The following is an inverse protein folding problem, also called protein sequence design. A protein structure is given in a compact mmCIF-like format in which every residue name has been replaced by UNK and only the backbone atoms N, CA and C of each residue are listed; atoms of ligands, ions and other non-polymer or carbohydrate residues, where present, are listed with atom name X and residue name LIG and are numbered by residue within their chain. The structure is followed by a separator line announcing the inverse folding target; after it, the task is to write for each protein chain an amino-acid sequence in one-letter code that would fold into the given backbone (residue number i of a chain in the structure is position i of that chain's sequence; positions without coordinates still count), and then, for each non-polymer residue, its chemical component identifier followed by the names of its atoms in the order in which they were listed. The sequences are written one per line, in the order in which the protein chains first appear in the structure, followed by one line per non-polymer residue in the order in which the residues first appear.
data_IF_917001110538
#
_entry.id   IF_917001110538
#
_cell.length_a   1.000
_cell.length_b   1.000
_cell.length_c   1.000
_cell.angle_alpha   90.00
_cell.angle_beta   90.00
_cell.angle_gamma   90.00
#
_symmetry.space_group_name_H-M   'P 1'
#
loop_
_entity.id
_entity.type
_entity.pdbx_description
1 polymer ?
#
# COMPACT_ATOMS: atom_id res chain seq x y z
N UNK A 1 16.52 -79.78 -21.48
CA UNK A 1 15.70 -78.68 -20.80
C UNK A 1 15.77 -77.31 -20.87
N UNK A 2 15.18 -76.59 -22.52
CA UNK A 2 16.00 -75.27 -22.45
C UNK A 2 15.29 -74.02 -22.04
N UNK A 3 15.57 -73.67 -20.93
CA UNK A 3 14.34 -72.53 -20.69
C UNK A 3 14.51 -71.24 -22.22
N UNK A 4 13.12 -71.12 -22.83
CA UNK A 4 12.53 -70.03 -23.19
C UNK A 4 12.93 -68.87 -22.37
N UNK A 5 13.94 -67.70 -22.88
CA UNK A 5 14.21 -66.43 -22.64
C UNK A 5 13.21 -65.63 -23.29
N UNK A 6 11.90 -65.10 -22.87
CA UNK A 6 10.89 -64.16 -23.60
C UNK A 6 11.59 -63.19 -23.42
N UNK A 7 12.65 -62.25 -24.26
CA UNK A 7 13.00 -61.34 -24.76
C UNK A 7 11.55 -60.27 -24.99
N UNK A 8 10.97 -59.57 -24.31
CA UNK A 8 9.87 -58.95 -24.86
C UNK A 8 10.55 -57.60 -25.53
N UNK A 9 10.16 -57.62 -27.10
CA UNK A 9 10.80 -56.28 -27.49
C UNK A 9 9.90 -55.70 -27.33
N UNK A 10 10.77 -54.16 -26.49
CA UNK A 10 9.94 -53.21 -26.12
C UNK A 10 9.53 -52.53 -27.53
N UNK A 11 8.43 -52.11 -27.32
CA UNK A 11 7.46 -51.39 -28.75
C UNK A 11 8.04 -49.99 -28.49
N UNK A 12 8.05 -49.13 -29.25
CA UNK A 12 8.16 -47.81 -29.85
C UNK A 12 7.37 -47.04 -29.04
N UNK A 13 6.23 -47.62 -28.87
CA UNK A 13 5.04 -46.56 -28.13
C UNK A 13 5.46 -46.58 -26.71
N UNK A 14 5.58 -47.81 -25.89
CA UNK A 14 5.75 -47.81 -25.02
C UNK A 14 6.93 -47.09 -24.28
N UNK A 15 7.41 -46.88 -24.72
CA UNK A 15 9.05 -46.40 -24.33
C UNK A 15 9.00 -44.47 -24.62
N UNK A 16 7.90 -44.32 -26.00
CA UNK A 16 7.10 -42.93 -25.80
C UNK A 16 6.47 -42.69 -24.22
N UNK A 17 5.98 -43.59 -23.98
CA UNK A 17 4.75 -43.27 -22.98
C UNK A 17 5.48 -43.18 -22.21
N UNK A 18 6.94 -44.03 -21.57
CA UNK A 18 7.98 -43.42 -20.17
C UNK A 18 8.12 -42.23 -20.25
N UNK A 19 8.42 -41.78 -21.34
CA UNK A 19 9.29 -40.57 -21.36
C UNK A 19 8.25 -39.29 -21.64
N UNK A 20 7.17 -39.89 -22.10
CA UNK A 20 6.06 -38.50 -21.94
C UNK A 20 5.55 -38.65 -20.46
N UNK A 21 5.31 -39.46 -19.58
CA UNK A 21 4.86 -39.35 -18.15
C UNK A 21 6.56 -38.98 -17.13
N UNK A 22 7.34 -39.35 -17.55
CA UNK A 22 8.54 -38.70 -16.76
C UNK A 22 8.29 -37.40 -16.81
N UNK A 23 8.26 -36.76 -18.58
CA UNK A 23 8.17 -35.16 -18.70
C UNK A 23 7.06 -34.47 -18.05
N UNK A 24 5.90 -35.16 -17.50
CA UNK A 24 5.03 -35.25 -16.85
C UNK A 24 5.06 -34.41 -16.20
N UNK A 25 5.84 -35.74 -15.09
CA UNK A 25 6.33 -35.24 -13.81
C UNK A 25 7.20 -34.41 -13.37
N UNK A 26 8.40 -33.94 -14.54
CA UNK A 26 9.42 -33.42 -14.24
C UNK A 26 8.80 -31.57 -14.36
N UNK A 27 7.93 -31.75 -15.24
CA UNK A 27 6.47 -30.29 -15.00
C UNK A 27 6.01 -30.12 -14.43
N UNK A 28 5.26 -30.89 -13.57
CA UNK A 28 4.46 -31.46 -12.36
C UNK A 28 5.65 -30.67 -11.25
N UNK A 29 6.63 -31.09 -10.80
CA UNK A 29 7.85 -30.50 -10.01
C UNK A 29 7.97 -29.35 -9.88
N UNK A 30 8.50 -28.55 -11.44
CA UNK A 30 8.83 -27.27 -11.71
C UNK A 30 7.52 -26.58 -11.41
N UNK A 31 6.30 -26.88 -11.90
CA UNK A 31 5.29 -26.07 -11.70
C UNK A 31 4.76 -25.86 -9.96
N UNK A 32 5.18 -27.02 -9.12
CA UNK A 32 4.86 -26.61 -7.72
C UNK A 32 5.68 -25.93 -7.06
N UNK A 33 6.83 -25.94 -7.51
CA UNK A 33 7.94 -25.00 -6.94
C UNK A 33 7.63 -23.71 -7.38
N UNK A 34 6.90 -23.31 -8.51
CA UNK A 34 6.80 -21.65 -8.94
C UNK A 34 5.43 -21.45 -8.52
N UNK A 35 4.51 -22.19 -8.17
CA UNK A 35 3.69 -21.77 -7.62
C UNK A 35 3.70 -21.76 -5.84
N UNK A 36 4.90 -22.36 -5.37
CA UNK A 36 5.15 -21.99 -3.70
C UNK A 36 5.64 -20.93 -3.57
N UNK A 37 6.60 -20.73 -4.60
CA UNK A 37 7.21 -18.93 -4.51
C UNK A 37 6.73 -18.52 -4.71
N UNK A 38 5.86 -17.86 -5.92
CA UNK A 38 4.59 -17.02 -5.93
C UNK A 38 3.69 -16.57 -4.52
N UNK A 39 3.67 -18.21 -4.17
CA UNK A 39 2.52 -17.60 -3.04
C UNK A 39 3.58 -17.19 -1.58
N UNK A 40 4.48 -17.54 -2.17
CA UNK A 40 5.47 -17.38 -0.74
C UNK A 40 5.40 -15.39 -0.67
N UNK A 41 5.74 -15.18 -1.38
CA UNK A 41 5.90 -13.14 -2.13
C UNK A 41 4.63 -13.07 -1.81
N UNK A 42 3.67 -13.41 -2.66
CA UNK A 42 2.14 -12.92 -2.41
C UNK A 42 1.72 -12.91 -0.90
N UNK A 43 2.26 -13.52 0.14
CA UNK A 43 2.01 -13.26 1.41
C UNK A 43 3.34 -12.53 2.05
N UNK A 44 4.31 -12.39 1.85
CA UNK A 44 5.29 -11.49 2.40
C UNK A 44 4.37 -10.26 1.84
N UNK A 45 4.18 -9.78 0.59
CA UNK A 45 3.91 -8.27 0.22
C UNK A 45 2.95 -7.80 0.83
N UNK A 46 1.78 -9.14 0.94
CA UNK A 46 0.45 -8.45 1.46
C UNK A 46 0.56 -8.19 2.75
N UNK A 47 1.46 -8.93 3.69
CA UNK A 47 1.98 -8.81 5.54
C UNK A 47 2.81 -7.52 5.68
N UNK A 48 3.46 -7.13 4.68
CA UNK A 48 4.66 -5.43 4.99
C UNK A 48 3.38 -4.41 4.36
N UNK A 49 2.30 -5.15 3.23
CA UNK A 49 1.55 -3.70 3.13
C UNK A 49 0.47 -3.44 4.20
N UNK A 50 0.50 -4.67 4.54
CA UNK A 50 -0.75 -4.77 6.08
C UNK A 50 -0.21 -3.56 7.70
N UNK A 51 0.85 -4.10 7.20
CA UNK A 51 1.89 -3.44 8.40
C UNK A 51 2.04 -2.06 8.28
N UNK A 52 2.96 -1.23 6.85
CA UNK A 52 2.61 -0.10 6.60
C UNK A 52 1.11 0.55 6.92
N UNK A 53 0.01 -0.26 6.56
CA UNK A 53 -1.36 0.75 7.00
C UNK A 53 -1.50 0.60 7.74
N UNK A 54 -1.55 -0.18 9.07
CA UNK A 54 -1.27 -0.13 10.44
C UNK A 54 -0.51 1.44 11.06
N UNK A 55 0.71 1.49 10.74
CA UNK A 55 1.37 2.39 11.00
C UNK A 55 0.91 3.55 10.87
N UNK A 56 0.54 3.88 9.19
CA UNK A 56 -0.31 4.98 9.10
C UNK A 56 -1.51 5.44 10.09
N UNK A 57 -2.48 4.17 10.16
CA UNK A 57 -3.37 4.42 10.63
C UNK A 57 -2.91 4.69 12.17
N UNK A 58 -2.21 4.31 12.64
CA UNK A 58 -1.67 4.58 14.64
C UNK A 58 -1.35 6.28 14.11
N UNK A 59 -0.73 6.37 13.20
CA UNK A 59 0.04 8.10 13.34
C UNK A 59 -1.36 8.97 12.69
N UNK A 60 -2.21 8.54 12.21
CA UNK A 60 -2.95 9.22 11.69
C UNK A 60 -4.08 9.12 12.84
N UNK A 61 -4.41 8.23 13.51
CA UNK A 61 -5.19 8.69 14.91
C UNK A 61 -4.67 9.48 15.94
N UNK A 62 -3.04 9.29 16.16
CA UNK A 62 -1.80 9.90 16.73
C UNK A 62 -2.52 11.81 16.55
N UNK A 63 -2.61 11.88 15.26
CA UNK A 63 -2.69 13.35 14.61
C UNK A 63 -4.18 13.78 14.97
N UNK A 64 -4.75 12.98 14.91
CA UNK A 64 -6.36 13.36 14.80
C UNK A 64 -6.54 13.45 17.09
N UNK A 65 -6.25 12.72 17.77
CA UNK A 65 -6.23 12.87 18.59
C UNK A 65 -5.30 14.16 18.71
N UNK A 66 -3.87 14.72 18.56
CA UNK A 66 -3.70 16.19 18.97
C UNK A 66 -4.57 17.16 18.47
N UNK A 67 -4.94 17.23 17.45
CA UNK A 67 -5.98 17.87 16.28
C UNK A 67 -6.81 18.44 17.09
N UNK A 68 -7.58 17.19 17.96
CA UNK A 68 -8.74 17.53 18.67
C UNK A 68 -8.71 17.99 19.88
N UNK A 69 -7.43 17.78 20.61
CA UNK A 69 -6.91 18.01 21.74
C UNK A 69 -6.66 19.80 21.68
N UNK A 70 -5.67 19.91 20.39
CA UNK A 70 -5.76 21.93 20.47
C UNK A 70 -7.39 22.44 19.96
N UNK A 71 -7.72 21.58 18.96
CA UNK A 71 -9.38 22.44 19.01
C UNK A 71 -10.15 22.53 20.19
N UNK A 72 -9.90 21.41 21.12
CA UNK A 72 -10.33 21.79 22.39
C UNK A 72 -10.53 22.83 23.40
N UNK A 73 -8.87 23.00 23.26
CA UNK A 73 -8.34 24.21 23.71
C UNK A 73 -8.38 25.20 22.97
N UNK A 74 -8.62 25.68 21.92
CA UNK A 74 -9.06 27.04 21.21
C UNK A 74 -10.69 27.10 21.34
N UNK A 75 -11.38 27.31 22.28
CA UNK A 75 -12.60 27.50 22.44
C UNK A 75 -12.41 29.33 22.98
N UNK A 76 -13.68 29.96 22.72
CA UNK A 76 -13.99 31.42 22.70
C UNK A 76 -13.90 31.15 24.78
N UNK A 77 -15.08 30.16 24.81
CA UNK A 77 -14.49 30.22 26.53
C UNK A 77 -13.39 30.05 27.42
N UNK A 78 -12.12 29.31 26.82
CA UNK A 78 -10.89 29.28 26.99
C UNK A 78 -10.22 30.58 26.91
N UNK A 79 -10.43 31.30 25.78
CA UNK A 79 -9.84 32.73 25.11
C UNK A 79 -10.50 33.85 25.91
N UNK A 80 -11.44 33.23 26.42
CA UNK A 80 -12.49 34.46 27.82
C UNK A 80 -11.99 34.06 29.29
N UNK A 81 -11.54 33.43 29.23
CA UNK A 81 -11.06 32.67 30.71
C UNK A 81 -9.20 32.92 31.03
N UNK A 82 -8.69 33.23 29.80
CA UNK A 82 -7.40 33.54 30.34
C UNK A 82 -7.41 35.31 29.85
N UNK A 83 -8.76 35.81 30.15
CA UNK A 83 -9.09 37.53 30.08
C UNK A 83 -8.44 38.24 28.79
N UNK A 84 -8.88 37.35 27.46
CA UNK A 84 -9.24 38.03 26.05
C UNK A 84 -10.60 37.90 26.23
N UNK A 85 -10.73 39.73 25.49
CA UNK A 85 -12.47 40.44 25.52
C UNK A 85 -12.33 40.58 24.02
N UNK A 86 -13.44 39.83 23.55
CA UNK A 86 -14.40 40.32 22.31
C UNK A 86 -14.04 41.86 21.62
N UNK A 87 -13.12 42.13 20.47
CA UNK A 87 -13.24 43.10 20.30
C UNK A 87 -14.88 43.83 19.24
N UNK A 88 -15.21 44.94 20.34
CA UNK A 88 -16.30 45.71 19.76
C UNK A 88 -16.42 46.11 18.09
N UNK A 89 -14.88 46.12 17.72
CA UNK A 89 -14.87 46.71 16.16
C UNK A 89 -13.89 45.87 15.34
N UNK A 90 -13.71 44.98 14.53
CA UNK A 90 -13.04 44.52 14.04
C UNK A 90 -12.57 45.52 12.39
N UNK A 91 -11.37 46.54 12.78
CA UNK A 91 -11.05 47.13 11.75
C UNK A 91 -10.04 46.26 10.29
N UNK A 92 -10.41 45.42 9.76
CA UNK A 92 -9.74 44.90 8.65
C UNK A 92 -8.93 45.73 8.06
N UNK A 93 -7.65 45.40 7.96
CA UNK A 93 -6.45 46.30 7.15
C UNK A 93 -6.92 46.17 5.32
N UNK A 94 -7.54 47.06 5.06
CA UNK A 94 -7.33 47.19 3.73
C UNK A 94 -5.89 47.62 2.67
N UNK A 95 -6.24 46.99 2.20
CA UNK A 95 -4.95 47.78 1.15
C UNK A 95 -5.32 49.00 0.85
N UNK A 96 -4.85 49.61 1.37
CA UNK A 96 -5.05 51.09 0.34
C UNK A 96 -4.18 51.16 -1.20
N UNK A 97 -5.01 51.24 -2.28
CA UNK A 97 -3.89 51.36 -3.30
C UNK A 97 -3.03 52.22 -3.37
N UNK A 98 -1.84 52.50 -3.09
CA UNK A 98 -0.88 52.94 -3.03
C UNK A 98 -0.66 53.23 -4.45
N UNK A 99 -0.97 54.35 -4.66
CA UNK A 99 -0.63 55.22 -6.11
C UNK A 99 -1.44 55.18 -7.32
N UNK A 100 -2.14 56.04 -7.69
CA UNK A 100 -2.14 56.56 -9.09
C UNK A 100 -2.63 57.79 -9.12
N UNK A 101 -1.43 58.79 -8.55
CA UNK A 101 -1.61 60.15 -8.80
C UNK A 101 -0.48 60.49 -9.67
N UNK A 102 -0.28 60.20 -11.06
CA UNK A 102 0.50 60.45 -11.97
C UNK A 102 -0.77 60.70 -13.46
N UNK A 103 -0.54 61.73 -14.20
CA UNK A 103 -0.73 62.18 -14.96
C UNK A 103 -2.02 63.63 -15.31
N UNK A 104 -1.59 64.26 -14.64
CA UNK A 104 -2.16 65.78 -15.55
C UNK A 104 -1.14 67.11 -15.09
N UNK A 105 -0.60 66.28 -16.06
CA UNK A 105 0.23 67.79 -17.08
C UNK A 105 0.03 67.97 -18.81
N UNK A 106 -1.00 68.61 -19.20
CA UNK A 106 -0.90 69.07 -19.83
C UNK A 106 -2.03 70.47 -20.15
#
# INVERSE_FOLDING_TARGET
MSSVFITHKINTPEKQAFWALAFLFLSLFFLYGYFVQITIHTIIDRAGILQDTRNLNVKLGELESEYNAARTALTYEYARSLGFRELEKKDFAKRALVAQNTVNTF
#
